data_IF_683065426406
#
_entry.id   IF_683065426406
#
_cell.length_a   1.000
_cell.length_b   1.000
_cell.length_c   1.000
_cell.angle_alpha   90.00
_cell.angle_beta   90.00
_cell.angle_gamma   90.00
#
_symmetry.space_group_name_H-M   'P 1'
#
loop_
_entity.id
_entity.type
_entity.pdbx_description
1 polymer ?
#
# COMPACT_ATOMS: atom_id res chain seq x y z
N UNK A 1 -22.11 37.93 37.28
CA UNK A 1 -22.31 36.43 37.45
C UNK A 1 -21.48 35.93 36.21
N UNK A 2 -20.01 35.50 36.82
CA UNK A 2 -19.31 34.96 36.02
C UNK A 2 -18.91 33.34 35.88
N UNK A 3 -19.49 32.80 34.78
CA UNK A 3 -19.61 31.34 34.82
C UNK A 3 -18.04 30.75 34.35
N UNK A 4 -17.46 30.03 35.31
CA UNK A 4 -15.97 29.20 35.28
C UNK A 4 -16.33 28.16 34.09
N UNK A 5 -15.76 28.15 33.02
CA UNK A 5 -15.21 27.11 32.64
C UNK A 5 -14.46 26.03 32.35
N UNK A 6 -14.81 24.44 32.92
CA UNK A 6 -14.09 23.75 33.74
C UNK A 6 -13.76 23.19 32.17
N UNK A 7 -12.19 23.31 32.30
CA UNK A 7 -11.13 22.51 30.66
C UNK A 7 -10.76 21.10 31.34
N UNK A 8 -11.62 20.41 30.85
CA UNK A 8 -11.82 18.94 30.71
C UNK A 8 -9.98 18.79 29.39
N UNK A 9 -9.88 18.35 30.38
CA UNK A 9 -8.09 17.62 29.77
C UNK A 9 -8.77 15.92 29.75
N UNK A 10 -8.99 15.82 28.30
CA UNK A 10 -8.98 14.93 27.26
C UNK A 10 -7.41 14.03 28.06
N UNK A 11 -7.24 12.70 28.86
CA UNK A 11 -6.77 11.95 28.89
C UNK A 11 -5.99 11.90 27.11
N UNK A 12 -4.83 11.05 27.32
CA UNK A 12 -4.00 10.97 25.97
C UNK A 12 -4.62 9.57 25.49
N UNK A 13 -5.43 9.06 24.68
CA UNK A 13 -5.73 7.93 23.54
C UNK A 13 -4.32 7.40 23.66
N UNK A 14 -4.58 5.87 23.91
CA UNK A 14 -3.91 4.57 24.39
C UNK A 14 -2.76 4.74 22.78
N UNK A 15 -1.86 4.58 22.02
CA UNK A 15 -1.03 3.83 20.99
C UNK A 15 -1.69 3.00 20.09
N UNK A 16 -2.20 2.98 18.62
CA UNK A 16 -2.78 2.19 18.31
C UNK A 16 -1.61 0.71 17.72
N UNK A 17 -2.19 -0.16 18.57
CA UNK A 17 -1.85 -1.50 18.35
C UNK A 17 -0.65 -2.10 17.21
N UNK A 18 0.33 -2.78 17.74
CA UNK A 18 1.55 -3.11 16.80
C UNK A 18 1.03 -3.81 15.49
N UNK A 19 1.08 -3.28 14.42
CA UNK A 19 0.77 -3.51 13.02
C UNK A 19 0.90 -5.01 12.57
N UNK A 20 -0.06 -5.98 12.80
CA UNK A 20 0.53 -7.83 12.28
C UNK A 20 1.07 -7.61 11.05
N UNK A 21 2.43 -8.44 11.48
CA UNK A 21 2.42 -8.59 9.79
C UNK A 21 2.02 -10.20 9.06
N UNK A 22 1.91 -9.42 8.05
CA UNK A 22 1.51 -10.87 7.12
C UNK A 22 2.37 -11.30 6.14
N UNK A 23 2.47 -12.69 6.20
CA UNK A 23 3.19 -13.43 5.74
C UNK A 23 2.61 -13.71 3.98
N UNK A 24 3.20 -13.27 3.08
CA UNK A 24 3.43 -13.71 1.73
C UNK A 24 3.99 -14.51 0.99
N UNK A 25 3.90 -15.46 0.68
CA UNK A 25 4.75 -16.78 -1.02
C UNK A 25 5.08 -15.98 -1.65
N UNK A 26 6.14 -15.38 -2.65
CA UNK A 26 6.53 -14.99 -3.42
C UNK A 26 6.95 -15.80 -4.63
N UNK A 27 6.78 -15.74 -5.76
CA UNK A 27 7.89 -16.56 -6.50
C UNK A 27 8.11 -15.81 -7.17
N UNK A 28 9.67 -15.56 -7.31
CA UNK A 28 10.28 -14.77 -8.06
C UNK A 28 10.09 -15.00 -9.69
N UNK A 29 10.38 -14.09 -10.46
CA UNK A 29 10.77 -14.82 -12.23
C UNK A 29 11.87 -15.09 -12.20
N UNK A 30 11.50 -15.79 -12.85
CA UNK A 30 12.99 -16.89 -13.28
C UNK A 30 13.15 -17.76 -11.90
N UNK A 31 12.82 -17.64 -10.92
CA UNK A 31 12.76 -18.82 -10.15
C UNK A 31 12.05 -19.67 -9.44
N UNK A 32 11.78 -20.97 -9.46
CA UNK A 32 10.73 -21.89 -9.21
C UNK A 32 10.69 -22.01 -7.08
N UNK A 33 11.21 -21.42 -7.14
CA UNK A 33 11.46 -21.91 -4.98
C UNK A 33 10.70 -20.52 -4.55
N UNK A 34 9.98 -20.54 -3.84
CA UNK A 34 8.83 -19.35 -3.41
C UNK A 34 9.57 -19.00 -1.95
N UNK A 35 9.90 -17.50 -2.11
CA UNK A 35 10.60 -17.22 -0.84
C UNK A 35 9.30 -16.67 0.22
N UNK A 36 9.76 -16.42 1.48
CA UNK A 36 8.66 -15.99 2.51
C UNK A 36 9.06 -14.60 2.51
N UNK A 37 7.51 -13.67 2.42
CA UNK A 37 7.90 -12.48 2.96
C UNK A 37 7.14 -11.61 3.77
N UNK A 38 7.54 -11.26 5.03
CA UNK A 38 6.24 -10.87 6.07
C UNK A 38 6.59 -9.38 6.26
N UNK A 39 5.44 -8.69 5.94
CA UNK A 39 5.49 -7.02 5.71
C UNK A 39 4.44 -6.63 6.35
N UNK A 40 4.01 -5.40 6.90
CA UNK A 40 2.74 -4.80 7.67
C UNK A 40 1.57 -4.29 6.60
N UNK A 41 0.37 -4.78 6.92
CA UNK A 41 -0.55 -4.34 5.82
C UNK A 41 -0.48 -2.86 5.01
N UNK A 42 -0.03 -1.73 5.68
CA UNK A 42 0.45 -0.52 4.97
C UNK A 42 1.74 -0.77 3.76
N UNK A 43 2.78 -1.61 4.35
CA UNK A 43 3.73 -2.17 3.47
C UNK A 43 3.23 -2.80 2.23
N UNK A 44 2.28 -3.52 2.45
CA UNK A 44 1.97 -4.64 1.70
C UNK A 44 1.02 -3.59 0.36
N UNK A 45 0.13 -2.44 1.11
CA UNK A 45 -1.29 -1.44 0.00
C UNK A 45 -0.15 -0.48 -0.50
N UNK A 46 1.47 -0.29 -0.02
CA UNK A 46 2.33 0.18 -1.17
C UNK A 46 2.88 -0.22 -1.94
N UNK A 47 2.97 -1.49 -1.76
CA UNK A 47 3.64 -2.41 -3.06
C UNK A 47 2.46 -2.57 -3.59
N UNK A 48 1.38 -2.69 -3.91
CA UNK A 48 0.49 -3.23 -4.63
C UNK A 48 -0.35 -1.87 -5.17
N UNK A 49 0.24 -0.75 -4.54
CA UNK A 49 -0.20 0.18 -5.26
C UNK A 49 1.17 0.78 -6.84
N UNK A 50 1.69 0.20 -5.92
CA UNK A 50 2.88 0.69 -7.23
C UNK A 50 2.77 -0.57 -8.27
N UNK A 51 2.60 -1.72 -7.65
CA UNK A 51 2.89 -2.76 -9.15
C UNK A 51 1.43 -2.29 -10.07
N UNK A 52 0.38 -2.23 -9.40
CA UNK A 52 -0.80 -1.19 -10.50
C UNK A 52 -0.07 -0.09 -10.90
N UNK A 53 0.43 0.70 -10.39
CA UNK A 53 0.88 1.51 -11.22
C UNK A 53 1.65 1.34 -12.65
N UNK A 54 2.54 0.68 -12.39
CA UNK A 54 3.27 0.22 -13.34
C UNK A 54 2.61 -0.51 -14.37
N UNK A 55 1.91 -1.68 -14.13
CA UNK A 55 0.81 -2.34 -15.15
C UNK A 55 0.19 -1.58 -15.59
N UNK A 56 -0.50 -0.34 -15.36
CA UNK A 56 -1.37 0.63 -16.40
C UNK A 56 -0.23 1.34 -17.50
N UNK A 57 1.13 1.99 -16.87
CA UNK A 57 1.58 2.32 -18.00
C UNK A 57 1.97 1.74 -18.63
N UNK A 58 2.10 0.42 -18.52
CA UNK A 58 2.75 -0.94 -19.42
C UNK A 58 1.98 -1.06 -20.59
N UNK A 59 0.50 -0.86 -19.85
CA UNK A 59 -1.09 -0.98 -20.77
C UNK A 59 -1.23 -0.13 -21.94
N UNK A 60 -1.03 1.46 -21.25
CA UNK A 60 -0.87 2.59 -22.33
C UNK A 60 0.13 2.84 -23.55
N UNK A 61 1.37 2.48 -22.71
CA UNK A 61 2.31 2.15 -24.07
C UNK A 61 2.26 1.05 -24.91
N UNK A 62 1.38 -0.17 -24.68
CA UNK A 62 1.16 -0.88 -25.46
C UNK A 62 0.04 -0.14 -26.20
N UNK A 63 -1.02 0.63 -25.78
CA UNK A 63 -2.09 0.80 -26.38
C UNK A 63 -1.67 1.80 -27.54
N UNK A 64 -0.98 2.76 -27.23
CA UNK A 64 -0.10 3.81 -27.96
C UNK A 64 0.67 3.17 -28.89
N UNK A 65 1.63 2.08 -28.66
CA UNK A 65 2.31 1.92 -30.02
C UNK A 65 1.22 1.14 -30.90
N UNK A 66 -0.30 0.34 -30.58
CA UNK A 66 -0.84 0.02 -30.98
C UNK A 66 -1.78 0.96 -32.53
N UNK A 67 -1.66 2.03 -31.62
CA UNK A 67 -2.80 3.44 -33.03
C UNK A 67 -1.28 3.90 -33.66
N UNK A 68 -0.03 3.72 -33.40
CA UNK A 68 0.95 4.54 -34.33
C UNK A 68 1.18 3.76 -35.41
N UNK A 69 1.51 2.32 -35.24
CA UNK A 69 1.37 0.92 -36.33
C UNK A 69 0.19 1.34 -37.10
N UNK A 70 -0.44 2.05 -36.98
CA UNK A 70 -2.13 2.25 -37.93
C UNK A 70 -2.57 3.34 -38.53
N UNK A 71 -1.38 4.11 -38.40
CA UNK A 71 -1.10 5.57 -39.15
C UNK A 71 -0.26 5.28 -40.55
#
# INVERSE_FOLDING_TARGET
MFLTLAAQTAAPAPPPPPEKKICRREVATGSIMPKRTCRTQGDWAQIDAATRAAAQRDLDDRNNRSMSTRQ
#
